data_IF_252065530240
#
_entry.id   IF_252065530240
#
_cell.length_a   1.000
_cell.length_b   1.000
_cell.length_c   1.000
_cell.angle_alpha   90.00
_cell.angle_beta   90.00
_cell.angle_gamma   90.00
#
_symmetry.space_group_name_H-M   'P 1'
#
loop_
_entity.id
_entity.type
_entity.pdbx_description
1 polymer ?
#
# COMPACT_ATOMS: atom_id res chain seq x y z
N UNK A 1 -1.62 -2.92 11.59
CA UNK A 1 -1.86 -1.63 11.10
C UNK A 1 -1.49 -1.59 9.75
N UNK A 2 -2.82 -1.74 8.42
CA UNK A 2 -2.47 -1.82 7.69
C UNK A 2 -2.52 -0.53 6.86
N UNK A 3 -1.83 -0.67 5.60
CA UNK A 3 -0.85 0.55 4.43
C UNK A 3 -1.04 0.45 3.28
N UNK A 4 -2.18 1.21 2.90
CA UNK A 4 -2.14 1.26 1.00
C UNK A 4 -0.78 1.75 1.20
N UNK A 5 -0.35 1.38 0.62
CA UNK A 5 1.64 1.68 0.21
C UNK A 5 1.44 2.40 -1.33
N UNK A 6 0.68 2.43 -2.08
CA UNK A 6 0.37 3.20 -3.90
C UNK A 6 0.06 4.73 -2.83
N UNK A 7 -1.44 5.22 -2.01
CA UNK A 7 -1.71 6.47 -1.57
C UNK A 7 -1.07 6.83 -0.31
N UNK A 8 -0.25 5.63 0.68
CA UNK A 8 0.04 5.62 2.48
C UNK A 8 -1.15 6.20 2.89
N UNK A 9 -2.42 5.62 2.62
CA UNK A 9 -3.65 5.51 3.27
C UNK A 9 -3.71 4.52 4.72
N UNK A 10 -4.05 5.18 6.01
CA UNK A 10 -3.86 4.22 6.99
C UNK A 10 -5.67 3.17 6.74
N UNK A 11 -5.49 1.93 6.69
CA UNK A 11 -6.70 1.05 6.64
C UNK A 11 -7.27 0.74 7.42
N UNK A 12 -8.32 0.51 7.60
CA UNK A 12 -9.35 0.02 8.97
C UNK A 12 -8.98 -1.67 8.42
N UNK A 13 -8.44 -2.60 9.31
CA UNK A 13 -8.45 -4.26 8.69
C UNK A 13 -9.99 -4.71 8.50
N UNK A 14 -10.92 -3.89 9.38
CA UNK A 14 -12.57 -4.52 9.38
C UNK A 14 -13.00 -4.26 8.16
N UNK A 15 -12.38 -2.84 7.56
CA UNK A 15 -13.12 -2.55 6.47
C UNK A 15 -13.57 -3.38 5.31
N UNK A 16 -14.82 -3.62 4.69
CA UNK A 16 -15.30 -5.03 3.85
C UNK A 16 -14.94 -4.41 2.91
N UNK A 17 -14.60 -3.41 2.01
CA UNK A 17 -14.35 -2.81 1.16
C UNK A 17 -12.60 -2.68 0.81
N UNK A 18 -11.61 -3.58 1.28
CA UNK A 18 -10.11 -3.44 1.40
C UNK A 18 -9.64 -4.66 -0.05
N UNK A 19 -9.04 -3.61 -1.08
CA UNK A 19 -8.72 -5.01 -2.46
C UNK A 19 -7.22 -5.52 -1.79
N UNK A 20 -6.89 -6.60 -1.79
CA UNK A 20 -5.86 -7.25 -1.90
C UNK A 20 -5.30 -8.10 -2.91
N UNK A 21 -3.98 -8.12 -2.62
CA UNK A 21 -3.14 -9.04 -4.03
C UNK A 21 -2.18 -9.42 -2.83
N UNK A 22 -1.49 -10.79 -3.54
CA UNK A 22 -0.34 -11.19 -3.37
C UNK A 22 0.81 -10.50 -4.06
N UNK A 23 1.77 -10.77 -3.56
CA UNK A 23 3.08 -10.33 -4.09
C UNK A 23 4.62 -10.80 -3.62
N UNK A 24 4.99 -11.47 -4.35
CA UNK A 24 6.51 -12.73 -3.37
C UNK A 24 6.15 -12.81 -2.29
N UNK A 25 5.17 -13.33 -2.35
CA UNK A 25 4.48 -14.31 -0.96
C UNK A 25 3.71 -13.35 0.48
N UNK A 26 3.93 -12.00 -0.11
CA UNK A 26 3.36 -10.88 0.91
C UNK A 26 2.08 -10.70 0.68
N UNK A 27 0.58 -10.34 1.60
CA UNK A 27 -0.10 -9.55 0.88
C UNK A 27 -0.08 -8.23 1.09
N UNK A 28 -1.02 -7.33 0.34
CA UNK A 28 -0.77 -6.26 0.30
C UNK A 28 -2.17 -5.77 -0.17
N UNK A 29 -2.85 -4.80 0.76
CA UNK A 29 -4.06 -4.40 0.58
C UNK A 29 -4.26 -2.53 0.42
N UNK A 30 -5.51 -2.52 -0.52
CA UNK A 30 -5.26 -1.43 -1.01
C UNK A 30 -6.82 -0.36 -0.49
N UNK A 31 -6.99 0.40 -0.82
CA UNK A 31 -8.33 1.34 -0.47
C UNK A 31 -9.02 1.02 -1.60
N UNK A 32 -8.66 1.07 -2.41
CA UNK A 32 -9.73 1.21 -3.57
C UNK A 32 -9.14 0.07 -4.76
N UNK A 33 -9.43 -0.25 -6.08
CA UNK A 33 -8.92 -1.18 -7.50
C UNK A 33 -8.15 -0.27 -7.58
N UNK A 34 -8.22 1.25 -8.03
CA UNK A 34 -7.19 1.89 -8.80
C UNK A 34 -5.84 1.93 -8.19
N UNK A 35 -5.83 1.48 -6.19
CA UNK A 35 -4.71 1.48 -5.90
C UNK A 35 -3.99 0.18 -6.35
N UNK A 36 -4.46 -0.86 -5.68
CA UNK A 36 -4.57 -1.94 -6.54
C UNK A 36 -3.32 -2.13 -7.76
N UNK A 37 -4.52 -1.36 -9.18
CA UNK A 37 -3.90 -1.23 -10.71
C UNK A 37 -2.79 -0.39 -10.31
N UNK A 38 -2.62 0.38 -9.95
CA UNK A 38 -1.03 0.94 -9.74
C UNK A 38 0.18 0.04 -9.07
N UNK A 39 -0.36 -0.68 -7.66
CA UNK A 39 0.70 -1.19 -7.51
C UNK A 39 1.31 -2.32 -8.70
N UNK A 40 0.33 -3.30 -9.01
CA UNK A 40 0.49 -4.14 -10.37
C UNK A 40 1.27 -3.69 -11.87
N UNK A 41 1.38 -2.10 -11.65
CA UNK A 41 1.81 -1.46 -12.64
C UNK A 41 3.92 -1.55 -12.39
N UNK A 42 3.71 -1.31 -11.26
CA UNK A 42 5.07 -1.31 -11.13
C UNK A 42 5.29 -2.00 -9.45
N UNK A 43 5.04 -3.02 -8.77
CA UNK A 43 4.72 -3.87 -7.74
C UNK A 43 6.64 -3.56 -7.09
N UNK A 44 7.46 -3.80 -8.07
CA UNK A 44 8.70 -3.70 -7.04
C UNK A 44 9.17 -2.22 -6.51
N UNK A 45 8.40 -0.95 -7.08
CA UNK A 45 8.75 0.11 -6.48
C UNK A 45 7.99 0.44 -5.59
N UNK A 46 6.61 -0.19 -5.52
CA UNK A 46 5.75 0.21 -4.22
C UNK A 46 6.04 -0.95 -2.74
N UNK A 47 6.51 -1.85 -3.40
CA UNK A 47 7.20 -3.17 -2.61
C UNK A 47 8.91 -2.58 -1.84
N UNK A 48 9.57 -2.02 -2.15
CA UNK A 48 10.64 -1.33 -2.15
C UNK A 48 11.10 -1.13 -0.56
N UNK A 49 12.07 -1.17 -0.07
CA UNK A 49 12.63 -0.32 1.08
C UNK A 49 12.57 0.94 1.18
N UNK A 50 12.68 1.44 0.04
CA UNK A 50 13.04 2.64 0.13
C UNK A 50 11.72 3.75 -0.26
N UNK A 51 10.71 2.81 -0.79
CA UNK A 51 9.38 3.78 -0.78
C UNK A 51 8.68 3.67 0.54
N UNK A 52 9.03 2.25 1.30
CA UNK A 52 8.22 2.24 2.61
C UNK A 52 9.21 3.88 3.21
N UNK A 53 10.44 3.82 3.03
CA UNK A 53 11.20 4.92 4.29
C UNK A 53 10.59 6.25 3.93
N UNK A 54 9.54 6.42 2.24
CA UNK A 54 9.15 7.52 1.69
C UNK A 54 7.98 7.48 2.40
N UNK A 55 7.51 6.69 2.38
CA UNK A 55 5.81 6.90 3.48
C UNK A 55 6.31 7.47 4.60
N UNK A 56 7.08 7.04 5.39
CA UNK A 56 6.90 7.06 7.04
C UNK A 56 7.34 8.67 6.86
N UNK A 57 8.46 8.80 5.84
CA UNK A 57 8.94 10.31 5.71
C UNK A 57 8.12 11.43 5.30
N UNK A 58 7.22 10.96 4.49
CA UNK A 58 5.73 11.62 4.28
C UNK A 58 4.87 12.21 5.24
N UNK A 59 4.57 11.10 6.04
CA UNK A 59 4.38 11.09 7.45
C UNK A 59 4.40 11.86 8.24
N UNK A 60 5.55 11.93 8.89
CA UNK A 60 6.25 12.95 9.65
C UNK A 60 6.50 14.16 8.97
N UNK A 61 5.93 14.61 7.80
CA UNK A 61 6.12 16.24 7.80
C UNK A 61 5.40 17.31 8.28
N UNK A 62 4.20 16.78 9.01
CA UNK A 62 3.43 17.76 10.00
C UNK A 62 4.02 18.23 10.99
#
# INVERSE_FOLDING_TARGET
MLIDVVCGMHLDEDAEELVFVEYKGREYAFCTQLCKVQFESDPEKYSSDEWREFLEERENRD
#
